data_IF_101826043840
#
_entry.id   IF_101826043840
#
_cell.length_a   1.000
_cell.length_b   1.000
_cell.length_c   1.000
_cell.angle_alpha   90.00
_cell.angle_beta   90.00
_cell.angle_gamma   90.00
#
_symmetry.space_group_name_H-M   'P 1'
#
loop_
_entity.id
_entity.type
_entity.pdbx_description
1 polymer ?
#
# COMPACT_ATOMS: atom_id res chain seq x y z
N UNK A 1 23.34 15.54 -21.85
CA UNK A 1 23.34 16.82 -20.98
C UNK A 1 22.43 16.05 -20.25
N UNK A 2 23.04 16.05 -18.70
CA UNK A 2 22.54 15.58 -17.49
C UNK A 2 21.95 16.85 -17.06
N UNK A 3 20.78 16.84 -16.77
CA UNK A 3 19.50 18.53 -16.80
C UNK A 3 20.23 18.70 -14.59
N UNK A 4 20.92 19.61 -14.71
CA UNK A 4 21.44 20.60 -13.31
C UNK A 4 20.75 19.98 -12.11
N UNK A 5 21.65 19.14 -11.50
CA UNK A 5 21.41 18.56 -10.29
C UNK A 5 20.22 19.30 -9.19
N UNK A 6 20.60 21.41 -9.64
CA UNK A 6 19.47 21.67 -8.74
C UNK A 6 18.03 22.03 -8.95
N UNK A 7 17.56 21.13 -10.14
CA UNK A 7 16.25 20.79 -10.53
C UNK A 7 15.69 19.81 -10.31
N UNK A 8 16.28 18.76 -9.89
CA UNK A 8 16.04 17.36 -9.49
C UNK A 8 15.22 17.30 -8.00
N UNK A 9 14.14 16.71 -7.87
CA UNK A 9 13.21 16.02 -6.43
C UNK A 9 13.98 15.15 -5.89
N UNK A 10 14.39 15.21 -4.84
CA UNK A 10 14.93 14.27 -4.17
C UNK A 10 14.25 12.93 -4.05
N UNK A 11 12.87 12.82 -4.14
CA UNK A 11 11.86 11.71 -3.96
C UNK A 11 10.93 11.91 -4.80
N UNK A 12 10.64 11.40 -6.21
CA UNK A 12 9.65 11.07 -6.62
C UNK A 12 8.39 9.71 -6.25
N UNK A 13 6.96 9.96 -5.43
CA UNK A 13 6.24 8.50 -5.01
C UNK A 13 5.86 8.35 -6.18
N UNK A 14 5.82 7.51 -6.60
CA UNK A 14 4.96 7.07 -7.91
C UNK A 14 4.46 5.84 -7.93
N UNK A 15 2.31 5.70 -8.22
CA UNK A 15 1.63 4.97 -7.68
C UNK A 15 0.82 4.52 -8.98
N UNK A 16 0.13 3.25 -8.03
CA UNK A 16 -1.16 3.03 -9.49
C UNK A 16 -2.63 3.58 -9.35
N UNK A 17 -2.43 3.63 -8.03
CA UNK A 17 -3.82 4.38 -7.21
C UNK A 17 -3.99 5.72 -7.06
N UNK A 18 -4.76 6.29 -6.71
CA UNK A 18 -4.74 7.41 -6.53
C UNK A 18 -6.65 8.43 -5.78
N UNK A 19 -6.70 9.19 -5.06
CA UNK A 19 -7.96 9.89 -4.61
C UNK A 19 -8.69 10.25 -5.77
N UNK A 20 -10.31 9.86 -5.72
CA UNK A 20 -11.28 9.29 -4.61
C UNK A 20 -11.30 7.88 -4.98
N UNK A 21 -10.64 7.16 -5.56
CA UNK A 21 -10.46 5.44 -5.41
C UNK A 21 -9.71 5.10 -4.45
N UNK A 22 -10.86 4.83 -3.16
CA UNK A 22 -10.48 4.71 -1.71
C UNK A 22 -9.48 3.09 -1.95
N UNK A 23 -8.37 2.83 -1.77
CA UNK A 23 -7.46 1.88 -1.80
C UNK A 23 -6.29 2.06 -0.82
N UNK A 24 -5.99 1.08 -0.04
CA UNK A 24 -4.44 1.22 0.65
C UNK A 24 -3.39 1.77 0.10
N UNK A 25 -3.28 1.19 -1.66
CA UNK A 25 -2.24 1.91 -2.44
C UNK A 25 -2.42 3.55 -2.72
N UNK A 26 -3.71 4.06 -2.82
CA UNK A 26 -4.02 5.66 -3.08
C UNK A 26 -3.55 6.59 -1.88
N UNK A 27 -4.03 5.74 -0.12
CA UNK A 27 -4.11 6.38 0.94
C UNK A 27 -2.37 5.80 1.52
N UNK A 28 -1.82 5.49 1.22
CA UNK A 28 -0.41 5.01 1.57
C UNK A 28 0.90 5.84 0.61
N UNK A 29 0.50 6.06 -0.62
CA UNK A 29 1.38 6.31 -1.50
C UNK A 29 1.34 8.06 -1.14
N UNK A 30 0.09 8.70 -1.24
CA UNK A 30 -0.58 10.11 -0.69
C UNK A 30 0.39 10.29 1.29
N UNK A 31 0.43 9.29 1.71
CA UNK A 31 0.62 9.57 3.45
C UNK A 31 2.64 9.92 2.82
N UNK A 32 3.25 8.63 1.85
CA UNK A 32 4.27 8.72 1.94
C UNK A 32 5.08 10.32 1.00
N UNK A 33 4.20 10.42 0.43
CA UNK A 33 4.41 12.00 -0.40
C UNK A 33 4.48 12.85 1.09
N UNK A 34 3.46 13.35 1.29
CA UNK A 34 3.50 14.22 2.21
C UNK A 34 3.95 14.00 3.30
N UNK A 35 4.85 12.91 4.10
CA UNK A 35 5.26 12.46 4.76
C UNK A 35 7.21 13.03 4.16
N UNK A 36 7.53 12.41 3.54
CA UNK A 36 8.66 12.70 3.00
C UNK A 36 8.99 14.14 2.62
N UNK A 37 7.78 14.76 1.84
CA UNK A 37 7.67 16.67 2.10
C UNK A 37 7.85 16.65 3.59
N UNK A 38 7.32 16.57 4.88
CA UNK A 38 7.40 17.23 5.59
C UNK A 38 8.97 17.24 6.43
N UNK A 39 9.59 15.92 6.12
CA UNK A 39 10.49 15.99 6.17
C UNK A 39 11.56 16.60 5.76
N UNK A 40 11.45 17.73 5.04
CA UNK A 40 12.45 18.45 4.00
C UNK A 40 12.95 17.89 3.12
N UNK A 41 12.42 16.66 2.41
CA UNK A 41 12.91 16.65 1.19
C UNK A 41 11.96 16.74 -0.15
N UNK A 42 12.24 17.16 -1.41
CA UNK A 42 12.32 18.13 -2.26
C UNK A 42 11.13 16.83 -2.70
N UNK A 43 9.84 16.58 -2.62
CA UNK A 43 8.87 15.46 -3.08
C UNK A 43 7.98 15.67 -3.99
N UNK A 44 7.65 14.79 -5.76
CA UNK A 44 6.60 14.39 -5.61
C UNK A 44 6.03 13.79 -6.09
N UNK A 45 4.32 13.51 -6.43
CA UNK A 45 3.76 12.59 -6.33
C UNK A 45 3.42 12.03 -7.71
N UNK A 46 3.33 10.81 -8.40
CA UNK A 46 2.87 10.77 -9.37
C UNK A 46 2.16 9.81 -9.09
N UNK A 47 0.64 10.31 -9.83
CA UNK A 47 -0.18 9.52 -10.05
C UNK A 47 -0.98 9.41 -11.12
N UNK A 48 -1.82 8.09 -11.30
CA UNK A 48 -2.55 8.28 -12.70
C UNK A 48 -3.84 9.30 -13.06
N UNK A 49 -3.52 9.56 -14.32
CA UNK A 49 -4.42 10.35 -15.07
C UNK A 49 -5.92 9.22 -15.59
N UNK A 50 -6.80 9.31 -15.24
CA UNK A 50 -8.36 8.84 -15.79
C UNK A 50 -9.05 9.62 -16.64
N UNK A 51 -9.30 9.33 -17.63
CA UNK A 51 -10.24 9.80 -18.54
C UNK A 51 -11.60 9.75 -17.88
N UNK A 52 -12.07 11.02 -17.89
CA UNK A 52 -13.80 11.12 -17.79
C UNK A 52 -14.91 10.05 -17.31
N UNK A 53 -14.67 8.88 -18.46
CA UNK A 53 -15.68 7.43 -18.74
C UNK A 53 -14.77 6.87 -17.87
N UNK A 54 -13.56 6.75 -17.37
CA UNK A 54 -12.73 5.79 -16.83
C UNK A 54 -12.92 6.05 -15.32
N UNK A 55 -12.93 7.57 -14.89
CA UNK A 55 -13.24 8.26 -13.50
C UNK A 55 -14.86 7.31 -12.88
N UNK A 56 -15.66 7.53 -13.84
CA UNK A 56 -17.64 7.21 -14.25
C UNK A 56 -17.71 5.31 -13.45
N UNK A 57 -16.18 4.94 -13.77
CA UNK A 57 -16.82 3.25 -13.46
C UNK A 57 -15.99 2.65 -12.14
N UNK A 58 -15.43 3.69 -11.49
CA UNK A 58 -14.96 3.79 -9.92
C UNK A 58 -14.66 4.68 -9.27
N UNK A 59 -15.42 6.01 -9.45
CA UNK A 59 -15.65 6.98 -8.58
C UNK A 59 -17.21 7.35 -8.50
N UNK A 60 -17.19 7.14 -7.06
CA UNK A 60 -19.00 7.29 -6.94
C UNK A 60 -19.24 9.31 -6.42
N UNK A 61 -18.00 9.44 -6.24
CA UNK A 61 -17.63 10.94 -5.80
C UNK A 61 -17.54 12.08 -6.94
N UNK A 62 -16.15 12.23 -6.29
CA UNK A 62 -15.90 13.50 -6.96
C UNK A 62 -15.22 12.94 -8.23
N UNK A 63 -15.18 13.55 -9.52
CA UNK A 63 -14.64 13.16 -10.88
C UNK A 63 -14.26 14.80 -11.59
N UNK A 64 -13.16 14.79 -12.23
CA UNK A 64 -12.58 15.78 -13.03
C UNK A 64 -12.07 15.99 -14.86
N UNK A 65 -12.52 16.50 -15.26
CA UNK A 65 -12.36 17.30 -16.45
C UNK A 65 -11.10 17.36 -16.71
N UNK A 66 -9.96 17.62 -15.80
CA UNK A 66 -8.63 18.11 -16.07
C UNK A 66 -8.04 17.52 -14.62
N UNK A 67 -6.55 17.37 -15.23
CA UNK A 67 -5.70 16.65 -13.72
C UNK A 67 -5.38 17.76 -12.61
N UNK A 68 -5.21 18.84 -13.68
CA UNK A 68 -5.21 20.32 -12.55
C UNK A 68 -6.24 20.50 -11.69
N UNK A 69 -7.26 19.71 -11.85
CA UNK A 69 -8.58 19.68 -11.23
C UNK A 69 -8.48 18.91 -9.83
N UNK A 70 -8.29 18.00 -10.12
CA UNK A 70 -7.81 16.57 -9.50
C UNK A 70 -6.37 16.99 -8.16
N UNK A 71 -5.64 17.94 -8.77
CA UNK A 71 -4.51 18.06 -8.23
C UNK A 71 -5.06 19.11 -7.15
N UNK A 72 -5.78 19.82 -7.18
CA UNK A 72 -5.66 20.81 -6.65
C UNK A 72 -6.92 20.27 -5.23
N UNK A 73 -8.08 19.37 -5.76
CA UNK A 73 -8.79 18.75 -4.65
C UNK A 73 -8.03 17.45 -3.75
N UNK A 74 -7.13 17.06 -4.89
CA UNK A 74 -6.63 16.26 -3.85
C UNK A 74 -5.52 16.81 -2.48
N UNK A 75 -4.67 18.48 -2.76
CA UNK A 75 -4.43 18.86 -1.63
C UNK A 75 -5.28 19.22 -0.28
N UNK A 76 -6.81 20.03 -1.09
CA UNK A 76 -7.86 19.98 -0.48
C UNK A 76 -8.39 19.11 0.51
N UNK A 77 -8.34 17.54 -0.07
CA UNK A 77 -8.63 16.19 0.55
C UNK A 77 -7.63 15.81 1.45
N UNK A 78 -5.92 16.15 1.34
CA UNK A 78 -4.76 15.70 2.11
C UNK A 78 -5.52 16.65 3.67
N UNK A 79 -4.86 17.87 3.44
CA UNK A 79 -5.69 19.02 3.96
C UNK A 79 -6.76 17.86 5.40
N UNK A 80 -7.87 18.17 4.57
CA UNK A 80 -9.22 17.45 5.47
C UNK A 80 -9.07 16.18 6.01
N UNK A 81 -7.69 14.98 5.78
CA UNK A 81 -7.39 13.79 6.21
C UNK A 81 -6.04 14.55 7.35
N UNK A 82 -5.71 15.49 7.40
CA UNK A 82 -4.38 15.80 7.90
C UNK A 82 -3.14 15.60 7.80
N UNK A 83 -3.34 15.37 6.49
CA UNK A 83 -1.76 15.09 6.44
C UNK A 83 -1.45 16.62 6.28
N UNK A 84 0.30 16.98 6.26
CA UNK A 84 1.22 17.50 6.03
C UNK A 84 0.59 18.18 4.25
N UNK A 85 0.87 19.35 4.20
CA UNK A 85 0.71 19.55 2.60
C UNK A 85 1.21 18.74 1.77
N UNK A 86 0.35 18.48 0.83
CA UNK A 86 0.68 18.07 -0.30
C UNK A 86 1.66 18.27 -1.55
N UNK A 87 2.85 17.55 -1.35
CA UNK A 87 4.06 18.46 -2.62
C UNK A 87 3.27 17.82 -3.84
N UNK A 88 4.48 18.68 -4.65
CA UNK A 88 3.58 18.71 -5.87
C UNK A 88 3.16 17.09 -7.28
N UNK A 89 2.26 16.97 -7.14
CA UNK A 89 1.47 16.16 -8.09
C UNK A 89 1.84 16.69 -9.68
N UNK A 90 1.69 15.17 -10.12
CA UNK A 90 2.46 14.74 -11.63
C UNK A 90 1.09 13.47 -12.00
N UNK A 91 1.09 13.90 -13.19
CA UNK A 91 0.21 12.45 -13.75
C UNK A 91 0.67 12.09 -15.18
N UNK A 92 0.32 10.69 -14.68
CA UNK A 92 0.60 9.57 -16.23
C UNK A 92 -0.40 8.80 -16.96
N UNK A 93 -1.04 8.92 -17.98
CA UNK A 93 -2.22 8.01 -18.48
C UNK A 93 -2.45 6.44 -17.73
N UNK A 94 -3.29 6.55 -17.25
CA UNK A 94 -3.76 5.03 -17.11
C UNK A 94 -5.02 4.68 -17.81
N UNK A 95 -5.57 3.25 -17.11
CA UNK A 95 -7.08 3.02 -17.30
C UNK A 95 -7.00 2.04 -17.16
N UNK A 96 -8.44 1.89 -16.43
CA UNK A 96 -8.83 1.07 -15.46
C UNK A 96 -9.69 -0.44 -16.32
N UNK A 97 -9.03 -1.69 -15.59
CA UNK A 97 -9.36 -2.35 -16.32
C UNK A 97 -10.13 -3.35 -15.38
N UNK A 98 -11.33 -3.51 -15.72
CA UNK A 98 -12.55 -4.42 -14.55
C UNK A 98 -11.56 -6.09 -14.38
N UNK A 99 -11.73 -6.48 -15.35
CA UNK A 99 -11.23 -7.66 -15.24
C UNK A 99 -9.92 -8.18 -13.84
N UNK A 100 -9.16 -7.14 -13.76
CA UNK A 100 -8.10 -6.87 -12.87
C UNK A 100 -8.14 -6.04 -11.84
N UNK A 101 -9.14 -5.16 -11.59
CA UNK A 101 -9.59 -4.43 -10.70
C UNK A 101 -8.72 -3.22 -10.48
N UNK A 102 -7.96 -3.04 -11.23
CA UNK A 102 -6.63 -2.14 -11.32
C UNK A 102 -6.39 -1.23 -12.02
N UNK A 103 -6.06 0.12 -11.90
CA UNK A 103 -5.49 0.50 -13.35
C UNK A 103 -4.03 0.67 -13.82
N UNK A 104 -4.32 0.39 -14.81
CA UNK A 104 -2.64 -0.18 -15.70
C UNK A 104 -2.25 1.30 -16.48
N UNK A 105 -1.07 1.50 -16.84
CA UNK A 105 -0.21 2.72 -17.09
C UNK A 105 -0.40 2.45 -18.26
N UNK A 106 -0.83 3.45 -19.50
CA UNK A 106 -0.71 3.60 -20.72
C UNK A 106 0.29 3.47 -21.64
N UNK A 107 1.73 4.13 -20.72
CA UNK A 107 2.81 4.14 -21.16
C UNK A 107 4.05 3.66 -20.28
N UNK A 108 5.25 4.22 -20.62
CA UNK A 108 6.54 4.07 -20.06
C UNK A 108 5.95 4.92 -18.87
N UNK A 109 6.10 4.50 -17.45
CA UNK A 109 6.13 5.29 -16.38
C UNK A 109 6.86 6.17 -15.90
N UNK A 110 8.43 4.97 -15.68
CA UNK A 110 9.20 6.32 -15.70
C UNK A 110 9.95 7.61 -16.40
N UNK A 111 8.94 7.54 -17.78
CA UNK A 111 9.07 8.83 -19.03
C UNK A 111 8.78 9.86 -18.90
N UNK A 112 7.74 9.61 -17.62
CA UNK A 112 6.23 10.62 -17.03
C UNK A 112 6.81 11.00 -15.67
N UNK A 113 7.56 10.23 -14.86
CA UNK A 113 8.39 10.72 -13.79
C UNK A 113 9.13 12.01 -13.82
N UNK A 114 9.37 13.18 -13.16
CA UNK A 114 10.32 14.14 -12.89
C UNK A 114 11.41 13.67 -12.75
N UNK A 115 12.76 14.09 -12.84
CA UNK A 115 14.53 14.12 -12.52
C UNK A 115 14.09 14.07 -11.46
N UNK A 116 14.18 12.51 -10.67
CA UNK A 116 14.37 12.59 -9.28
C UNK A 116 15.30 11.33 -8.66
N UNK A 117 16.29 11.75 -7.68
CA UNK A 117 17.30 10.91 -6.56
C UNK A 117 16.95 9.73 -6.62
N UNK A 118 15.80 9.47 -5.92
CA UNK A 118 14.82 8.27 -5.31
C UNK A 118 13.39 7.87 -5.87
N UNK A 119 13.13 6.72 -6.34
CA UNK A 119 12.01 7.16 -6.92
C UNK A 119 11.35 5.46 -5.78
N UNK A 120 10.29 5.86 -5.37
CA UNK A 120 9.23 5.02 -4.62
C UNK A 120 7.95 4.03 -5.93
N UNK A 121 8.23 3.34 -5.86
CA UNK A 121 6.85 3.05 -6.09
C UNK A 121 6.19 2.27 -5.63
N UNK A 122 4.68 2.51 -5.37
CA UNK A 122 3.37 1.90 -4.99
C UNK A 122 3.02 0.83 -6.15
N UNK A 123 2.88 -0.27 -5.52
CA UNK A 123 2.61 -1.70 -6.41
C UNK A 123 3.20 -1.72 -7.47
N UNK A 124 4.46 -1.99 -7.93
CA UNK A 124 5.88 -1.89 -8.98
C UNK A 124 5.14 -3.55 -9.25
N UNK A 125 4.32 -4.44 -8.89
CA UNK A 125 3.52 -5.21 -9.50
C UNK A 125 3.32 -5.28 -10.92
N UNK A 126 1.97 -4.41 -10.64
CA UNK A 126 1.60 -3.74 -11.94
C UNK A 126 1.91 -2.60 -12.37
N UNK A 127 2.37 -1.84 -12.11
CA UNK A 127 2.85 -0.41 -12.26
C UNK A 127 3.89 -0.51 -13.46
N UNK A 128 4.59 -1.61 -13.43
CA UNK A 128 5.34 -2.10 -14.49
C UNK A 128 5.21 -2.52 -15.81
N UNK A 129 4.08 -2.84 -15.45
CA UNK A 129 3.24 -4.12 -16.56
C UNK A 129 3.59 -3.66 -18.19
N UNK A 130 3.53 -2.19 -18.27
CA UNK A 130 3.56 -1.97 -19.74
C UNK A 130 4.92 -2.18 -20.36
N UNK A 131 4.50 -2.86 -21.46
CA UNK A 131 5.55 -3.49 -22.46
C UNK A 131 6.82 -2.78 -22.62
N UNK A 132 6.49 -1.33 -22.91
CA UNK A 132 7.03 -0.71 -23.09
C UNK A 132 8.28 0.31 -22.12
N UNK A 133 7.43 -0.02 -20.72
CA UNK A 133 7.90 0.06 -19.40
C UNK A 133 9.61 0.09 -19.48
N UNK A 134 10.58 0.80 -19.32
CA UNK A 134 11.99 0.76 -19.14
C UNK A 134 12.42 0.46 -18.25
N UNK A 135 13.74 -1.09 -18.60
CA UNK A 135 14.52 -1.64 -17.81
C UNK A 135 15.20 -0.81 -16.59
N UNK A 136 15.71 -1.40 -15.33
CA UNK A 136 16.74 -0.36 -14.34
C UNK A 136 17.57 0.07 -14.99
N UNK A 137 18.35 -0.46 -15.67
CA UNK A 137 19.67 0.07 -16.42
C UNK A 137 19.48 1.81 -17.23
N UNK A 138 17.91 1.75 -18.12
CA UNK A 138 17.74 3.22 -18.07
C UNK A 138 16.39 4.17 -18.00
N UNK A 139 16.63 3.95 -16.52
CA UNK A 139 15.95 4.55 -15.25
C UNK A 139 17.46 5.59 -14.43
N UNK A 140 16.52 6.86 -14.72
CA UNK A 140 17.81 8.00 -14.28
C UNK A 140 17.51 8.13 -12.81
N UNK A 141 17.59 7.29 -11.22
CA UNK A 141 17.55 7.37 -10.41
C UNK A 141 18.53 6.91 -9.99
N UNK A 142 19.41 6.92 -8.49
CA UNK A 142 20.08 6.88 -7.78
C UNK A 142 19.51 5.38 -7.20
N UNK A 143 18.21 5.12 -6.70
CA UNK A 143 17.85 4.39 -6.36
C UNK A 143 16.06 3.81 -6.81
N UNK A 144 15.84 3.04 -6.64
CA UNK A 144 14.32 2.59 -6.94
C UNK A 144 13.72 1.95 -5.90
N UNK A 145 13.05 2.24 -5.13
CA UNK A 145 12.06 0.85 -4.23
C UNK A 145 10.82 0.93 -4.30
N UNK A 146 10.40 -0.33 -4.30
CA UNK A 146 9.02 -0.71 -4.68
C UNK A 146 8.47 -1.50 -3.12
N UNK A 147 7.45 -0.89 -3.03
CA UNK A 147 6.71 -0.84 -2.14
C UNK A 147 5.28 -1.98 -2.96
N UNK A 148 5.07 -3.49 -2.45
CA UNK A 148 4.47 -4.10 -2.48
C UNK A 148 3.18 -4.47 -1.98
N UNK A 149 2.08 -4.37 -2.62
CA UNK A 149 1.11 -3.63 -1.80
C UNK A 149 -0.12 -5.15 -2.61
N UNK A 150 -0.25 -5.49 -3.44
CA UNK A 150 -1.63 -6.45 -3.97
C UNK A 150 -1.02 -7.63 -4.36
N UNK A 151 -1.55 -8.98 -4.03
CA UNK A 151 -1.46 -10.36 -4.59
C UNK A 151 -2.52 -10.74 -5.50
N UNK A 152 -1.79 -10.51 -6.31
CA UNK A 152 -2.36 -11.05 -7.71
C UNK A 152 -2.65 -12.28 -7.81
N UNK A 153 -2.16 -13.46 -7.13
CA UNK A 153 -1.74 -14.64 -6.88
C UNK A 153 -3.47 -15.43 -6.47
N UNK A 154 -3.00 -14.45 -4.92
CA UNK A 154 -4.56 -14.46 -4.48
C UNK A 154 -5.75 -14.38 -5.35
N UNK A 155 -6.36 -12.87 -5.69
CA UNK A 155 -6.88 -12.10 -6.68
C UNK A 155 -7.36 -13.89 -7.39
N UNK A 156 -6.13 -13.93 -8.53
CA UNK A 156 -6.27 -14.71 -9.65
C UNK A 156 -6.71 -16.18 -9.42
N UNK A 157 -6.54 -17.10 -8.14
CA UNK A 157 -6.69 -18.42 -7.65
C UNK A 157 -8.18 -17.95 -7.30
N UNK A 158 -8.50 -16.77 -6.40
CA UNK A 158 -10.41 -16.77 -6.17
C UNK A 158 -11.20 -16.40 -7.55
N UNK A 159 -10.31 -16.18 -8.19
CA UNK A 159 -11.51 -15.69 -9.59
C UNK A 159 -12.25 -16.68 -10.22
N UNK A 160 -12.59 -17.71 -9.43
CA UNK A 160 -13.26 -18.70 -10.09
C UNK A 160 -13.61 -19.44 -11.28
N UNK A 161 -12.41 -18.84 -12.58
CA UNK A 161 -12.06 -19.05 -13.69
C UNK A 161 -11.47 -21.28 -14.04
N UNK A 162 -11.64 -21.52 -14.74
CA UNK A 162 -11.35 -23.39 -14.66
C UNK A 162 -10.03 -23.58 -14.76
N UNK A 163 -9.27 -21.85 -15.33
CA UNK A 163 -7.92 -22.07 -15.18
C UNK A 163 -7.34 -21.15 -14.78
N UNK A 164 -7.65 -20.73 -13.58
CA UNK A 164 -7.54 -19.56 -12.71
C UNK A 164 -5.89 -19.90 -12.18
N UNK A 165 -5.39 -21.69 -11.35
CA UNK A 165 -4.27 -21.38 -10.95
C UNK A 165 -3.11 -21.60 -12.44
N UNK A 166 -3.18 -21.72 -13.35
CA UNK A 166 -2.59 -21.52 -14.59
C UNK A 166 -2.38 -19.66 -14.68
N UNK A 167 -3.29 -19.32 -14.98
CA UNK A 167 -3.22 -17.67 -15.07
C UNK A 167 -2.76 -17.37 -13.74
N UNK A 168 -3.43 -17.48 -12.41
CA UNK A 168 -2.11 -17.04 -11.30
C UNK A 168 -1.07 -16.96 -11.27
N UNK A 169 -0.49 -18.45 -11.72
CA UNK A 169 1.12 -18.70 -12.23
C UNK A 169 2.01 -18.12 -13.16
N UNK A 170 0.86 -17.64 -13.99
CA UNK A 170 1.50 -16.92 -15.46
C UNK A 170 1.38 -15.08 -14.56
N UNK A 171 0.60 -14.54 -14.23
CA UNK A 171 0.65 -13.45 -13.53
C UNK A 171 1.72 -13.18 -12.44
N UNK A 172 1.94 -14.27 -11.97
CA UNK A 172 3.13 -14.46 -10.95
C UNK A 172 4.01 -14.56 -11.18
N UNK A 173 4.59 -15.22 -12.07
CA UNK A 173 5.78 -14.62 -13.28
C UNK A 173 6.08 -13.74 -13.77
N UNK A 174 4.83 -13.00 -14.67
CA UNK A 174 5.07 -11.48 -15.09
C UNK A 174 5.70 -10.27 -13.99
N UNK A 175 4.71 -10.53 -12.66
CA UNK A 175 5.16 -9.80 -11.54
C UNK A 175 6.43 -9.55 -11.06
N UNK A 176 6.75 -10.94 -10.58
CA UNK A 176 7.96 -11.10 -10.35
C UNK A 176 9.40 -10.89 -11.31
N UNK A 177 8.77 -11.19 -13.01
CA UNK A 177 9.93 -10.05 -13.49
C UNK A 177 9.62 -8.90 -13.88
N UNK A 178 8.84 -8.02 -13.50
CA UNK A 178 8.58 -7.03 -13.65
C UNK A 178 9.06 -6.48 -12.64
N UNK A 179 9.22 -6.50 -11.32
CA UNK A 179 10.06 -5.79 -10.42
C UNK A 179 10.96 -5.98 -10.13
N UNK A 180 11.78 -7.00 -10.58
CA UNK A 180 12.83 -7.59 -10.39
C UNK A 180 14.13 -6.93 -11.73
N UNK A 181 12.84 -6.68 -12.85
CA UNK A 181 13.96 -5.80 -13.83
C UNK A 181 13.84 -4.22 -13.99
N UNK A 182 12.97 -3.79 -12.45
CA UNK A 182 12.92 -2.43 -12.93
C UNK A 182 13.01 -1.72 -11.36
N UNK A 183 13.29 -2.65 -10.23
CA UNK A 183 13.46 -2.02 -9.08
C UNK A 183 14.82 -2.27 -8.39
N UNK A 184 15.48 -1.63 -7.64
CA UNK A 184 16.59 -2.00 -6.98
C UNK A 184 16.37 -2.89 -5.70
N UNK A 185 15.40 -2.37 -4.92
CA UNK A 185 14.76 -3.18 -3.26
C UNK A 185 13.34 -3.05 -3.62
N UNK A 186 12.98 -4.03 -3.57
CA UNK A 186 11.49 -4.29 -2.67
C UNK A 186 11.00 -4.67 -1.46
N UNK A 187 9.88 -3.81 -0.72
CA UNK A 187 8.89 -4.23 0.64
C UNK A 187 7.90 -4.46 0.73
N UNK A 188 7.78 -5.85 0.60
CA UNK A 188 6.36 -6.20 0.80
C UNK A 188 5.90 -5.74 1.87
N UNK A 189 4.68 -5.28 2.17
CA UNK A 189 3.93 -4.90 3.54
C UNK A 189 3.59 -5.88 4.74
N UNK A 190 3.52 -7.07 3.89
CA UNK A 190 3.61 -8.60 4.97
C UNK A 190 4.19 -9.69 3.70
N UNK A 191 4.24 -10.88 5.28
CA UNK A 191 4.71 -11.93 4.90
C UNK A 191 3.62 -12.82 3.94
N UNK A 192 2.45 -12.20 3.60
CA UNK A 192 1.60 -12.61 2.38
C UNK A 192 1.80 -12.65 1.32
N UNK A 193 3.17 -11.57 0.78
CA UNK A 193 3.39 -11.68 -0.35
C UNK A 193 5.20 -12.33 -0.27
N UNK A 194 5.47 -13.95 -0.05
CA UNK A 194 6.65 -13.98 -0.09
C UNK A 194 7.54 -13.80 -1.39
N UNK A 195 8.62 -12.93 -1.26
CA UNK A 195 9.35 -12.65 -2.09
C UNK A 195 10.56 -13.19 -1.78
N UNK A 196 10.96 -14.45 -1.09
CA UNK A 196 12.29 -14.67 -0.70
C UNK A 196 13.22 -15.77 -1.80
N UNK A 197 12.66 -15.59 -2.80
CA UNK A 197 12.88 -16.66 -3.92
C UNK A 197 13.26 -16.20 -5.00
N UNK A 198 12.68 -14.52 -5.16
CA UNK A 198 12.99 -14.03 -6.22
C UNK A 198 14.29 -13.34 -6.67
N UNK A 199 15.61 -14.08 -6.02
CA UNK A 199 16.57 -13.41 -6.12
C UNK A 199 17.39 -11.94 -6.85
N UNK A 200 16.22 -11.46 -5.78
CA UNK A 200 16.34 -9.39 -5.85
C UNK A 200 16.87 -8.82 -4.17
N UNK A 201 16.60 -7.94 -4.07
CA UNK A 201 16.82 -7.63 -2.81
C UNK A 201 15.98 -7.24 -2.64
N UNK A 202 14.81 -7.71 -0.99
CA UNK A 202 13.69 -7.55 -0.09
C UNK A 202 14.39 -6.89 1.19
N UNK A 203 13.39 -6.06 1.62
CA UNK A 203 13.71 -5.23 2.96
C UNK A 203 12.19 -6.30 3.67
N UNK A 204 11.98 -7.31 3.64
CA UNK A 204 11.30 -7.72 4.19
C UNK A 204 10.82 -7.54 6.23
N UNK A 205 9.65 -7.29 6.02
CA UNK A 205 9.34 -6.71 7.80
C UNK A 205 9.89 -4.84 7.73
N UNK A 206 10.28 -4.58 6.68
CA UNK A 206 10.59 -3.47 7.13
C UNK A 206 8.72 -2.17 7.03
N UNK A 207 8.46 -1.76 8.37
CA UNK A 207 7.79 -1.01 8.79
C UNK A 207 7.54 0.50 8.00
N UNK A 208 6.75 0.29 6.60
CA UNK A 208 6.23 1.33 5.93
C UNK A 208 4.98 1.61 5.70
N UNK A 209 4.15 0.92 6.97
CA UNK A 209 2.44 1.09 6.69
C UNK A 209 2.33 2.20 7.91
N UNK A 210 1.96 3.30 7.68
CA UNK A 210 1.60 4.24 8.34
C UNK A 210 -0.03 4.54 9.04
N UNK A 211 -0.83 4.63 9.93
CA UNK A 211 -1.77 4.84 10.08
C UNK A 211 -1.69 6.58 10.40
N UNK A 212 -3.10 7.46 9.59
CA UNK A 212 -3.56 8.39 9.99
C UNK A 212 -3.77 9.26 11.43
N UNK A 213 -3.42 10.44 12.02
CA UNK A 213 -3.19 10.77 13.03
C UNK A 213 -4.76 10.67 14.01
N UNK A 214 -5.84 11.04 12.52
CA UNK A 214 -7.59 11.24 13.29
C UNK A 214 -7.71 10.06 13.71
N UNK A 215 -7.02 8.42 13.79
CA UNK A 215 -7.54 7.18 14.16
C UNK A 215 -6.88 7.62 15.71
N UNK A 216 -5.66 7.83 15.95
CA UNK A 216 -5.12 7.89 17.21
C UNK A 216 -5.66 8.79 18.17
N UNK A 217 -6.39 9.95 17.80
CA UNK A 217 -7.34 10.88 18.16
C UNK A 217 -8.58 10.16 18.18
N UNK A 218 -8.75 9.16 18.21
CA UNK A 218 -10.30 8.69 18.59
C UNK A 218 -10.57 8.62 20.10
N UNK A 219 -11.42 8.42 20.72
CA UNK A 219 -11.55 8.46 22.50
C UNK A 219 -11.48 6.92 22.67
N UNK A 220 -11.22 6.60 23.88
CA UNK A 220 -10.94 5.05 24.52
C UNK A 220 -12.35 4.91 24.42
N UNK A 221 -12.70 3.20 23.98
CA UNK A 221 -14.08 2.43 24.27
C UNK A 221 -14.69 2.75 24.96
N UNK A 222 -15.73 3.53 24.98
CA UNK A 222 -17.07 3.78 26.26
C UNK A 222 -17.39 2.34 26.73
N UNK A 223 -17.41 2.71 28.46
CA UNK A 223 -17.85 1.67 29.11
C UNK A 223 -19.18 1.44 28.69
N UNK A 224 -19.25 0.20 28.60
CA UNK A 224 -20.77 -0.43 27.84
C UNK A 224 -20.72 -0.20 26.58
N UNK A 225 -20.04 0.28 26.04
CA UNK A 225 -20.03 0.43 24.44
C UNK A 225 -19.94 -1.34 23.98
N UNK A 226 -20.42 -1.58 22.79
CA UNK A 226 -20.85 -3.12 22.16
C UNK A 226 -20.81 -3.00 20.57
N UNK A 227 -20.43 -2.12 20.09
CA UNK A 227 -20.44 -2.11 18.74
C UNK A 227 -19.39 -2.70 18.01
N UNK A 228 -19.95 -3.64 16.75
CA UNK A 228 -19.11 -4.27 16.08
C UNK A 228 -19.43 -3.36 14.37
N UNK A 229 -18.02 -3.55 13.99
CA UNK A 229 -18.58 -3.47 12.66
C UNK A 229 -17.17 -3.97 11.95
N UNK A 230 -17.72 -3.96 10.44
CA UNK A 230 -16.68 -4.27 9.25
C UNK A 230 -16.61 -3.12 8.76
N UNK A 231 -15.22 -2.78 7.90
CA UNK A 231 -15.27 -1.79 7.13
C UNK A 231 -14.01 -2.01 5.92
N UNK A 232 -14.62 -2.39 4.40
CA UNK A 232 -13.92 -2.49 3.42
C UNK A 232 -15.01 -2.92 2.40
N UNK A 233 -14.13 -3.01 0.89
CA UNK A 233 -14.61 -3.44 0.18
C UNK A 233 -16.15 -4.44 -0.15
N UNK A 234 -16.81 -4.40 -0.67
CA UNK A 234 -18.06 -5.54 -0.49
C UNK A 234 -17.84 -6.44 -1.87
N UNK A 235 -16.99 -7.31 -1.66
CA UNK A 235 -16.78 -8.42 -2.32
C UNK A 235 -16.38 -9.80 -1.41
N UNK A 236 -17.02 -10.70 -1.92
CA UNK A 236 -17.00 -11.86 -1.40
C UNK A 236 -15.94 -12.18 -0.81
N UNK A 237 -14.82 -11.96 -1.87
CA UNK A 237 -13.61 -12.23 -1.39
C UNK A 237 -12.83 -11.57 0.06
N UNK A 238 -13.68 -11.01 0.62
CA UNK A 238 -13.33 -9.92 2.00
C UNK A 238 -13.83 -11.03 3.18
N UNK A 239 -14.51 -12.04 2.71
CA UNK A 239 -15.30 -12.89 3.43
C UNK A 239 -16.29 -12.48 4.27
N UNK A 240 -17.49 -12.30 4.00
CA UNK A 240 -18.83 -11.14 4.42
C UNK A 240 -19.56 -12.29 4.49
N UNK A 241 -19.50 -13.24 3.32
CA UNK A 241 -20.04 -14.63 3.97
C UNK A 241 -20.14 -15.06 5.73
N UNK A 242 -18.60 -14.79 5.84
CA UNK A 242 -18.78 -15.46 7.30
C UNK A 242 -18.83 -14.12 7.97
N UNK A 243 -19.03 -12.78 7.54
CA UNK A 243 -19.59 -12.06 8.70
C UNK A 243 -20.88 -11.84 8.64
N UNK A 244 -21.54 -12.36 7.90
CA UNK A 244 -23.21 -13.06 7.78
C UNK A 244 -23.39 -13.77 8.50
N UNK A 245 -22.47 -14.91 8.64
CA UNK A 245 -22.85 -16.05 9.34
C UNK A 245 -22.52 -16.05 10.47
N UNK A 246 -21.37 -15.11 11.02
CA UNK A 246 -21.13 -14.50 12.62
C UNK A 246 -21.96 -14.33 13.39
N UNK A 247 -22.92 -13.25 12.51
CA UNK A 247 -23.60 -12.11 12.40
C UNK A 247 -25.00 -13.07 13.21
N UNK A 248 -25.71 -13.68 12.47
CA UNK A 248 -26.45 -14.80 12.50
C UNK A 248 -26.40 -15.99 13.66
N UNK A 249 -25.32 -16.48 14.17
CA UNK A 249 -24.83 -17.76 14.55
C UNK A 249 -24.54 -16.67 16.34
N UNK A 250 -24.58 -15.66 16.30
CA UNK A 250 -23.85 -15.01 17.28
C UNK A 250 -25.45 -13.64 17.76
N UNK A 251 -26.27 -13.49 17.04
CA UNK A 251 -27.32 -12.56 17.28
C UNK A 251 -26.72 -11.30 17.44
N UNK A 252 -25.43 -11.16 17.67
CA UNK A 252 -24.92 -9.63 17.61
C UNK A 252 -25.13 -8.23 16.13
N UNK A 253 -25.48 -7.43 16.71
CA UNK A 253 -25.44 -6.62 15.38
C UNK A 253 -24.67 -6.18 15.20
N UNK A 254 -24.13 -6.23 13.74
CA UNK A 254 -23.08 -5.75 13.15
C UNK A 254 -23.23 -4.53 12.13
N UNK A 255 -22.09 -4.22 12.11
CA UNK A 255 -22.34 -2.63 11.08
C UNK A 255 -21.31 -2.56 10.14
N UNK A 256 -21.76 -3.17 8.08
CA UNK A 256 -21.26 -2.94 6.85
C UNK A 256 -20.84 -1.78 6.59
N UNK A 257 -19.20 -0.95 6.84
CA UNK A 257 -19.15 -0.23 5.91
C UNK A 257 -18.41 -0.53 4.51
N UNK A 258 -18.97 0.43 3.77
CA UNK A 258 -17.92 0.42 2.15
C UNK A 258 -19.02 -0.15 1.24
N UNK A 259 -18.41 0.00 0.09
CA UNK A 259 -18.85 -0.49 -1.05
C UNK A 259 -18.64 -1.79 -1.81
N UNK A 260 -19.19 -2.34 -2.92
CA UNK A 260 -18.83 -3.01 -3.77
C UNK A 260 -18.98 -3.84 -5.19
N UNK A 261 -19.01 -3.94 -5.72
CA UNK A 261 -19.45 -4.80 -7.37
C UNK A 261 -20.63 -5.80 -6.71
N UNK A 262 -20.51 -6.54 -5.16
CA UNK A 262 -21.02 -7.62 -4.82
C UNK A 262 -22.10 -7.10 -3.97
N UNK A 263 -22.11 -5.67 -3.37
CA UNK A 263 -22.99 -5.01 -2.22
C UNK A 263 -24.38 -5.65 -2.29
N UNK A 264 -24.84 -5.59 -3.56
CA UNK A 264 -26.65 -5.83 -3.69
C UNK A 264 -26.87 -7.52 -3.27
N UNK A 265 -25.95 -8.26 -3.92
CA UNK A 265 -25.57 -9.26 -3.62
C UNK A 265 -25.38 -9.82 -1.94
N UNK A 266 -24.48 -9.18 -1.65
CA UNK A 266 -23.91 -9.41 0.05
C UNK A 266 -25.55 -8.89 0.72
N UNK A 267 -26.12 -7.96 0.67
CA UNK A 267 -27.44 -6.91 0.91
C UNK A 267 -28.67 -8.28 0.83
N UNK A 268 -28.70 -8.85 -0.20
CA UNK A 268 -29.76 -9.90 -0.65
C UNK A 268 -29.62 -10.89 0.47
N UNK A 269 -28.43 -11.38 0.67
CA UNK A 269 -27.98 -12.73 1.62
C UNK A 269 -28.09 -12.47 2.45
N UNK A 270 -27.82 -11.09 3.08
CA UNK A 270 -28.51 -10.63 4.80
C UNK A 270 -29.49 -11.21 4.89
N UNK A 271 -30.26 -9.93 4.01
CA UNK A 271 -31.37 -10.51 3.93
C UNK A 271 -32.57 -11.48 3.99
N UNK A 272 -31.82 -12.80 3.09
CA UNK A 272 -32.62 -13.58 2.97
C UNK A 272 -32.40 -14.27 4.28
N UNK A 273 -30.90 -14.36 5.11
CA UNK A 273 -30.87 -15.22 6.60
C UNK A 273 -31.79 -14.70 7.49
N UNK A 274 -32.00 -13.59 7.46
CA UNK A 274 -32.48 -12.82 8.52
C UNK A 274 -31.21 -12.39 9.58
N UNK A 275 -30.40 -12.19 9.04
CA UNK A 275 -29.29 -11.65 9.76
C UNK A 275 -28.95 -10.23 10.13
N UNK A 276 -28.37 -10.01 11.27
CA UNK A 276 -28.31 -8.93 12.16
C UNK A 276 -27.30 -7.96 11.46
N UNK A 277 -27.65 -7.46 10.47
CA UNK A 277 -26.39 -6.49 9.70
C UNK A 277 -27.28 -5.28 9.10
N UNK A 278 -26.57 -4.36 9.46
CA UNK A 278 -26.84 -2.74 9.07
C UNK A 278 -25.58 -2.54 7.88
N UNK A 279 -26.36 -1.99 6.25
CA UNK A 279 -25.45 -1.71 5.74
C UNK A 279 -25.42 -0.02 5.91
N UNK A 280 -24.40 0.56 6.10
CA UNK A 280 -24.03 1.69 5.97
C UNK A 280 -23.29 3.18 5.38
N UNK A 281 -23.18 2.17 3.93
CA UNK A 281 -22.80 2.68 2.72
C UNK A 281 -20.92 3.34 3.26
N UNK A 282 -20.32 3.34 1.98
CA UNK A 282 -19.12 3.98 2.14
C UNK A 282 -18.95 5.08 3.03
N UNK A 283 -17.70 5.49 3.18
CA UNK A 283 -17.08 6.67 4.47
C UNK A 283 -15.88 7.22 4.25
N UNK A 284 -15.59 8.33 3.84
CA UNK A 284 -14.49 9.16 4.03
C UNK A 284 -13.45 9.76 5.30
N UNK A 285 -14.61 9.56 6.10
CA UNK A 285 -13.73 9.98 8.05
C UNK A 285 -14.31 8.57 8.56
N UNK A 286 -13.90 7.39 8.76
CA UNK A 286 -13.93 6.33 9.41
C UNK A 286 -13.58 6.95 11.14
N UNK A 287 -13.04 7.58 11.53
CA UNK A 287 -12.89 8.25 13.02
C UNK A 287 -13.71 9.03 13.63
N UNK A 288 -14.46 9.58 12.59
CA UNK A 288 -15.85 10.28 13.24
C UNK A 288 -17.38 9.54 14.40
N UNK A 289 -17.55 8.39 13.71
CA UNK A 289 -17.82 7.47 13.93
C UNK A 289 -17.95 6.14 14.82
N UNK A 290 -16.47 6.03 14.47
CA UNK A 290 -15.63 5.22 15.33
C UNK A 290 -16.00 4.96 16.93
N UNK A 291 -16.21 5.90 17.83
CA UNK A 291 -16.47 6.09 19.51
C UNK A 291 -17.54 5.30 19.62
N UNK A 292 -18.44 4.78 18.61
CA UNK A 292 -19.78 3.94 18.69
C UNK A 292 -19.08 2.76 18.70
N UNK A 293 -18.05 2.13 18.19
CA UNK A 293 -17.53 0.97 18.17
C UNK A 293 -16.44 0.36 18.96
N UNK A 294 -16.92 -0.84 19.29
CA UNK A 294 -15.70 -1.63 20.40
C UNK A 294 -14.69 -2.65 19.52
N UNK A 295 -15.36 -3.30 18.73
CA UNK A 295 -15.00 -4.22 17.58
C UNK A 295 -14.80 -4.02 16.09
N UNK A 296 -13.73 -4.41 15.69
CA UNK A 296 -13.45 -4.03 14.36
C UNK A 296 -13.32 -6.04 14.36
N UNK A 297 -14.50 -6.12 13.07
CA UNK A 297 -14.03 -7.70 13.15
C UNK A 297 -13.59 -7.76 11.18
N UNK A 298 -12.98 -8.40 11.02
CA UNK A 298 -12.47 -8.76 9.43
C UNK A 298 -12.08 -9.96 9.45
N UNK A 299 -12.91 -10.82 8.27
CA UNK A 299 -12.73 -12.23 8.16
C UNK A 299 -11.56 -12.96 7.06
N UNK A 300 -11.14 -11.77 6.31
CA UNK A 300 -10.47 -11.95 5.05
C UNK A 300 -8.93 -12.39 5.24
N UNK A 301 -8.92 -13.31 4.43
CA UNK A 301 -7.59 -14.01 4.54
C UNK A 301 -6.99 -14.14 2.89
N UNK A 302 -7.05 -13.02 2.40
CA UNK A 302 -6.84 -12.79 0.65
C UNK A 302 -6.11 -10.99 0.60
N UNK A 303 -5.84 -10.63 1.85
CA UNK A 303 -5.62 -9.70 1.92
C UNK A 303 -4.27 -9.77 1.76
N UNK A 304 -3.09 -8.50 1.24
CA UNK A 304 -1.86 -8.62 1.57
C UNK A 304 -1.43 -7.89 3.00
N UNK A 305 -2.13 -6.73 3.43
CA UNK A 305 -1.86 -6.24 4.59
C UNK A 305 -3.49 -5.78 5.10
N UNK A 306 -3.84 -5.98 6.36
CA UNK A 306 -5.60 -5.26 6.50
C UNK A 306 -4.81 -3.60 6.89
N UNK A 307 -5.00 -3.03 6.29
CA UNK A 307 -5.06 -1.72 6.83
C UNK A 307 -5.77 -1.19 7.48
N UNK A 308 -7.06 -1.35 7.60
CA UNK A 308 -8.13 -1.27 8.30
C UNK A 308 -8.26 -1.74 10.15
N UNK A 309 -7.62 -2.98 9.66
CA UNK A 309 -7.13 -3.45 10.98
C UNK A 309 -5.90 -2.67 11.54
N UNK A 310 -5.10 -2.39 11.42
CA UNK A 310 -3.95 -1.23 11.73
C UNK A 310 -4.94 -0.01 12.06
N UNK A 311 -5.85 0.86 11.23
CA UNK A 311 -6.55 1.84 11.87
C UNK A 311 -7.14 1.60 12.88
N UNK A 312 -8.08 -0.21 13.44
CA UNK A 312 -9.01 -0.33 13.91
C UNK A 312 -8.54 -0.15 15.20
N UNK A 313 -7.03 -0.66 15.23
CA UNK A 313 -5.65 -0.84 16.40
C UNK A 313 -5.21 0.01 16.76
N UNK A 314 -5.19 0.58 16.20
CA UNK A 314 -4.43 2.39 16.52
C UNK A 314 -5.29 3.22 17.09
N UNK A 315 -6.88 3.16 16.84
CA UNK A 315 -7.45 3.58 17.52
C UNK A 315 -7.99 3.01 18.67
N UNK A 316 -7.34 2.24 19.51
CA UNK A 316 -7.75 1.17 20.32
C UNK A 316 -9.09 0.19 20.47
N UNK A 317 -9.33 -0.11 19.37
CA UNK A 317 -10.75 -0.72 18.96
C UNK A 317 -10.22 -2.33 19.29
N UNK A 318 -10.80 -3.44 19.64
CA UNK A 318 -10.56 -4.76 19.44
C UNK A 318 -10.30 -5.11 18.05
N UNK A 319 -9.34 -5.95 17.23
CA UNK A 319 -9.50 -6.52 15.90
C UNK A 319 -9.72 -7.89 16.21
N UNK A 320 -10.72 -8.78 15.25
CA UNK A 320 -10.80 -10.48 15.50
C UNK A 320 -11.08 -10.51 14.09
N UNK A 321 -9.63 -11.27 13.97
CA UNK A 321 -8.66 -11.27 12.59
C UNK A 321 -8.43 -12.93 12.31
N UNK A 322 -8.64 -13.42 11.07
CA UNK A 322 -8.28 -14.84 11.12
C UNK A 322 -6.31 -15.12 11.06
N UNK A 323 -6.07 -16.14 11.69
CA UNK A 323 -4.57 -16.11 11.48
C UNK A 323 -3.83 -16.68 9.71
N UNK A 324 -3.87 -15.86 9.82
CA UNK A 324 -3.17 -15.82 8.33
C UNK A 324 -1.60 -14.77 8.09
N UNK A 325 -0.84 -14.89 7.00
CA UNK A 325 0.74 -13.80 6.99
C UNK A 325 0.22 -12.98 6.89
N UNK A 326 -1.13 -12.50 6.61
CA UNK A 326 -1.49 -11.12 6.16
C UNK A 326 -1.61 -10.31 7.30
N UNK A 327 -1.88 -11.33 8.41
CA UNK A 327 -2.33 -10.77 9.95
C UNK A 327 -0.83 -10.77 10.75
N UNK A 328 -0.18 -11.39 10.84
CA UNK A 328 0.92 -11.86 11.39
C UNK A 328 1.58 -10.39 11.94
N UNK A 329 2.21 -9.35 11.01
CA UNK A 329 2.22 -8.47 11.99
C UNK A 329 1.15 -7.40 12.98
N UNK A 330 0.07 -7.86 12.69
CA UNK A 330 -1.03 -7.26 14.28
C UNK A 330 -0.99 -8.49 15.49
N UNK A 331 -0.39 -9.79 15.04
CA UNK A 331 -0.92 -11.00 16.46
C UNK A 331 0.05 -10.82 17.84
N UNK A 332 0.91 -9.86 17.74
CA UNK A 332 1.31 -9.74 18.66
C UNK A 332 1.18 -8.14 19.72
N UNK A 333 -0.27 -7.88 19.27
CA UNK A 333 -0.76 -6.85 19.88
C UNK A 333 -2.00 -7.30 21.23
N UNK A 334 -2.21 -6.67 22.14
CA UNK A 334 -3.08 -7.18 23.25
C UNK A 334 -4.52 -7.19 23.03
N UNK A 335 -5.01 -6.00 21.87
CA UNK A 335 -6.15 -6.46 21.09
C UNK A 335 -6.63 -7.10 20.39
N UNK A 336 -5.71 -8.00 19.56
CA UNK A 336 -5.91 -8.53 18.54
C UNK A 336 -6.44 -9.95 18.80
N UNK A 337 -7.74 -10.54 18.68
CA UNK A 337 -7.75 -11.62 18.76
C UNK A 337 -8.46 -12.77 17.26
N UNK A 338 -6.83 -13.64 17.56
CA UNK A 338 -7.02 -14.49 16.03
C UNK A 338 -7.61 -15.43 16.39
N UNK A 339 -8.04 -16.30 14.69
CA UNK A 339 -8.86 -17.20 15.16
C UNK A 339 -7.84 -18.14 13.59
N UNK A 340 -8.71 -19.92 13.76
CA UNK A 340 -8.20 -20.35 12.98
C UNK A 340 -9.57 -20.76 12.21
N UNK A 341 -10.57 -21.20 12.65
CA UNK A 341 -11.59 -21.36 11.97
C UNK A 341 -13.31 -20.41 12.71
N UNK A 342 -14.36 -20.57 12.17
CA UNK A 342 -15.63 -19.78 12.52
C UNK A 342 -16.13 -20.17 13.48
N UNK A 343 -15.83 -21.13 14.51
CA UNK A 343 -15.97 -21.39 15.82
C UNK A 343 -15.27 -20.57 16.66
N UNK A 344 -13.73 -20.45 16.50
CA UNK A 344 -13.02 -19.68 17.23
C UNK A 344 -12.91 -18.28 16.70
N UNK A 345 -13.78 -18.00 15.61
CA UNK A 345 -14.01 -16.85 15.22
C UNK A 345 -15.17 -15.94 16.19
N UNK A 346 -16.24 -17.19 16.66
CA UNK A 346 -17.16 -16.26 17.40
C UNK A 346 -16.57 -16.70 19.02
N UNK A 347 -15.98 -17.75 19.26
CA UNK A 347 -15.50 -17.02 20.44
C UNK A 347 -14.42 -16.06 20.75
N UNK A 348 -13.82 -15.63 19.85
CA UNK A 348 -12.55 -14.49 19.55
C UNK A 348 -13.52 -13.22 20.15
N UNK A 349 -14.96 -13.17 19.25
CA UNK A 349 -15.59 -11.66 19.16
C UNK A 349 -15.79 -11.91 20.34
N UNK A 350 -17.09 -12.88 20.85
CA UNK A 350 -17.37 -13.04 22.27
C UNK A 350 -16.36 -12.33 23.42
N UNK A 351 -15.03 -12.69 23.27
CA UNK A 351 -13.74 -12.65 24.34
C UNK A 351 -13.74 -10.87 24.24
N UNK A 352 -13.82 -10.53 22.92
CA UNK A 352 -13.18 -8.90 22.40
C UNK A 352 -14.38 -8.23 23.22
N UNK A 353 -16.02 -8.65 22.81
CA UNK A 353 -17.31 -7.97 24.28
C UNK A 353 -16.92 -7.47 25.14
N UNK A 354 -16.41 -8.41 25.72
CA UNK A 354 -15.95 -8.68 27.54
C UNK A 354 -15.09 -7.97 27.79
N UNK A 355 -13.91 -8.39 27.06
CA UNK A 355 -12.43 -7.98 27.44
C UNK A 355 -12.52 -6.05 27.31
N UNK A 356 -11.56 -5.25 28.39
CA UNK A 356 -11.71 -4.18 28.62
C UNK A 356 -10.19 -4.08 27.47
N UNK A 357 -10.67 -3.01 26.30
CA UNK A 357 -9.66 -2.91 25.31
C UNK A 357 -8.02 -2.39 26.10
N UNK A 358 -7.31 -2.86 25.95
CA UNK A 358 -5.53 -2.44 26.02
C UNK A 358 -5.74 -0.86 25.62
N UNK A 359 -4.22 -0.22 26.31
CA UNK A 359 -3.99 1.30 25.80
C UNK A 359 -3.13 0.79 24.51
N UNK A 360 -3.50 1.08 22.92
CA UNK A 360 -2.96 1.21 21.97
C UNK A 360 -1.60 1.82 22.12
N UNK A 361 -0.57 2.15 22.90
CA UNK A 361 0.44 3.09 22.97
C UNK A 361 1.61 1.98 21.88
N UNK A 362 2.08 0.80 22.17
CA UNK A 362 2.86 0.45 20.98
C UNK A 362 2.73 0.39 19.90
N UNK A 363 1.38 0.02 19.23
CA UNK A 363 0.61 0.04 18.05
C UNK A 363 0.60 1.38 17.69
N UNK A 364 0.12 2.65 17.88
CA UNK A 364 0.57 3.95 17.80
C UNK A 364 1.56 4.31 17.35
N UNK A 365 2.68 3.91 18.48
CA UNK A 365 4.41 4.12 17.73
C UNK A 365 4.35 3.35 16.54
N UNK A 366 4.15 1.87 16.07
CA UNK A 366 4.92 1.50 15.02
C UNK A 366 4.32 1.43 14.15
N UNK A 367 3.31 2.19 13.64
CA UNK A 367 1.84 2.45 12.80
C UNK A 367 1.75 4.19 12.61
N UNK A 368 2.55 4.80 13.00
CA UNK A 368 3.04 6.01 13.35
C UNK A 368 3.21 6.52 12.03
N UNK A 369 2.57 7.56 11.34
CA UNK A 369 2.40 7.47 9.38
C UNK A 369 4.12 8.00 9.25
N UNK A 370 4.42 9.63 10.38
CA UNK A 370 5.57 9.62 10.24
C UNK A 370 6.89 8.95 10.22
N UNK A 371 7.05 7.67 11.44
CA UNK A 371 7.53 6.88 11.42
C UNK A 371 7.97 5.98 10.15
N UNK A 372 6.51 5.05 9.49
CA UNK A 372 6.39 4.73 8.78
C UNK A 372 7.47 5.55 7.32
N UNK A 373 7.53 6.92 7.18
CA UNK A 373 7.97 7.87 6.27
C UNK A 373 9.37 7.75 6.67
N UNK A 374 10.19 8.07 7.67
CA UNK A 374 11.61 7.45 8.36
C UNK A 374 12.01 6.42 8.06
N UNK A 375 11.21 5.07 7.99
CA UNK A 375 11.57 3.86 7.88
C UNK A 375 11.78 3.52 6.50
N UNK A 376 11.01 3.91 5.64
CA UNK A 376 10.78 3.92 4.48
C UNK A 376 11.94 4.89 3.40
N UNK A 377 12.64 6.02 4.13
CA UNK A 377 13.71 7.05 3.93
C UNK A 377 15.14 5.79 4.07
N UNK A 378 14.93 5.63 5.42
CA UNK A 378 16.15 4.79 5.48
C UNK A 378 16.94 3.73 4.59
N UNK A 379 15.50 3.08 3.59
CA UNK A 379 15.88 2.17 3.08
C UNK A 379 16.83 2.16 1.33
N UNK A 380 16.65 3.94 1.35
CA UNK A 380 17.77 4.65 0.28
C UNK A 380 19.16 5.40 1.24
N UNK A 381 18.94 5.79 2.41
CA UNK A 381 20.05 6.22 3.02
C UNK A 381 21.00 5.10 3.26
N UNK A 382 20.77 3.66 3.73
CA UNK A 382 21.52 2.58 4.58
C UNK A 382 21.99 1.64 3.60
N UNK A 383 21.71 2.01 1.67
CA UNK A 383 22.26 1.66 0.94
C UNK A 383 23.71 2.03 0.72
N UNK A 384 23.88 3.65 1.36
CA UNK A 384 25.27 4.48 1.13
C UNK A 384 25.97 3.95 2.76
N UNK A 385 26.74 2.48 2.75
CA UNK A 385 27.92 2.44 3.42
C UNK A 385 27.87 1.03 4.19
N UNK A 386 29.29 0.24 4.62
CA UNK A 386 30.58 0.89 3.70
C UNK A 386 30.89 -0.52 2.99
N UNK A 387 31.75 -0.34 1.61
CA UNK A 387 32.46 -1.85 1.45
C UNK A 387 32.17 -1.31 -0.14
N UNK A 388 32.72 -0.43 -1.06
CA UNK A 388 33.20 -0.67 -2.09
C UNK A 388 34.81 -0.37 -2.45
N UNK A 389 35.65 -0.61 -2.65
CA UNK A 389 37.15 -0.39 -3.21
C UNK A 389 36.73 0.18 -4.32
N UNK A 390 36.71 1.53 -4.07
CA UNK A 390 37.42 2.28 -5.72
C UNK A 390 38.32 1.88 -6.24
N UNK A 391 38.02 1.52 -6.96
CA UNK A 391 39.26 0.80 -7.97
C UNK A 391 40.00 2.31 -8.36
N UNK A 392 41.72 2.73 -8.53
CA UNK A 392 41.94 3.47 -8.41
C UNK A 392 42.23 3.58 -9.94
N UNK A 393 41.35 5.12 -10.81
CA UNK A 393 41.65 5.32 -11.76
C UNK A 393 42.98 5.29 -12.43
N UNK A 394 43.25 4.27 -13.77
CA UNK A 394 44.66 4.01 -14.15
C UNK A 394 45.15 5.11 -14.35
N UNK A 395 46.36 5.45 -14.06
CA UNK A 395 47.66 6.42 -14.06
C UNK A 395 47.59 6.34 -15.45
N UNK A 396 47.44 8.01 -16.16
CA UNK A 396 47.90 7.74 -17.72
C UNK A 396 49.32 8.05 -17.60
N UNK A 397 49.86 7.21 -18.77
CA UNK A 397 51.25 7.01 -19.04
C UNK A 397 52.49 8.18 -18.99
N UNK A 398 52.86 8.09 -18.14
CA UNK A 398 54.06 9.60 -18.08
C UNK A 398 55.05 9.14 -19.65
N UNK A 399 55.45 10.01 -20.07
CA UNK A 399 56.11 9.82 -21.73
C UNK A 399 57.33 10.41 -20.57
N UNK A 400 58.39 9.74 -19.82
CA UNK A 400 59.39 9.97 -20.23
C UNK A 400 60.77 9.24 -20.44
N UNK A 401 61.38 9.03 -22.01
CA UNK A 401 62.23 8.12 -22.51
C UNK A 401 62.88 9.04 -22.54
N UNK A 402 64.19 9.38 -21.23
CA UNK A 402 65.44 10.08 -21.26
C UNK A 402 66.66 8.60 -21.75
N UNK A 403 66.62 8.27 -22.15
CA UNK A 403 67.81 6.83 -22.71
C UNK A 403 68.51 7.45 -23.91
N UNK A 404 69.85 7.78 -22.75
CA UNK A 404 71.39 8.25 -23.03
C UNK A 404 72.01 7.19 -24.50
N UNK A 405 72.68 7.99 -25.06
CA UNK A 405 73.42 7.84 -26.23
C UNK A 405 74.68 7.52 -25.53
N UNK A 406 75.42 6.18 -25.46
CA UNK A 406 76.71 6.40 -25.20
C UNK A 406 77.31 5.18 -26.45
N UNK A 407 78.23 5.90 -27.37
CA UNK A 407 78.96 5.46 -28.42
C UNK A 407 80.54 4.95 -27.69
N UNK A 408 80.99 4.03 -27.86
CA UNK A 408 82.33 3.58 -28.20
C UNK A 408 83.09 3.78 -29.25
N UNK A 409 84.00 4.35 -28.97
CA UNK A 409 84.89 3.37 -30.48
C UNK A 409 86.43 2.87 -29.67
N UNK A 410 86.99 1.80 -30.11
CA UNK A 410 88.45 1.12 -30.04
C UNK A 410 88.98 0.94 -28.59
#
# INVERSE_FOLDING_TARGET
MTPARQDAFDVAVVTSATLPWRTGPAFLTLWYACGLAEMGLRTCLVVPWLPPAQQALIWEGERFAEPADQARWLAEEADRLGCPPLPEVRFYPGRYYPSLRSILPLQDVFGSVPPARVLVLGEPEHLCWNVRTRRRAQIMAEKVVGVVMTNYDAYARNSGWPAARAWASLLNRINRHAMRTRTDLLVPLSPAIDLSDLGHPVAAGARVTGVLPAYAAVPPVAEGCRGIYFLGRLVWDKGLASVIEIACRTGYPIDVYGYGQDSAAIEAEAVRRNAPIRFMGPTASPWEWLPDYRVYLNPAVSEVLTTAAADALVAGRHAVLPRCPANQPFLRYRNVHAYDTLDSAIAALKTAMMTKPALPQDIRHDFDWRNACRNLAALWEQAEGPGRPVSPVPAKPSHDDGGGYGRAPS
#
